data_IF_927438988187
#
_entry.id   IF_927438988187
#
_cell.length_a   1.000
_cell.length_b   1.000
_cell.length_c   1.000
_cell.angle_alpha   90.00
_cell.angle_beta   90.00
_cell.angle_gamma   90.00
#
_symmetry.space_group_name_H-M   'P 1'
#
loop_
_entity.id
_entity.type
_entity.pdbx_description
1 polymer ?
#
# COMPACT_ATOMS: atom_id res chain seq x y z
N UNK A 1 43.47 -4.04 -63.44
CA UNK A 1 44.47 -3.50 -62.60
C UNK A 1 44.84 -4.34 -61.49
N UNK A 2 45.47 -5.70 -61.81
CA UNK A 2 46.82 -5.83 -61.79
C UNK A 2 47.15 -6.86 -60.17
N UNK A 3 46.63 -7.84 -59.81
CA UNK A 3 47.77 -9.06 -60.01
C UNK A 3 48.73 -9.41 -59.32
N UNK A 4 48.89 -10.44 -59.85
CA UNK A 4 50.24 -11.72 -58.61
C UNK A 4 50.35 -11.62 -57.23
N UNK A 5 49.98 -12.99 -56.70
CA UNK A 5 50.74 -13.96 -56.44
C UNK A 5 52.03 -13.78 -56.32
N UNK A 6 52.99 -14.14 -55.48
CA UNK A 6 54.33 -15.23 -55.40
C UNK A 6 54.40 -15.95 -54.37
N UNK A 7 54.59 -17.28 -54.75
CA UNK A 7 55.45 -18.07 -53.97
C UNK A 7 56.68 -17.81 -53.60
N UNK A 8 56.67 -18.29 -52.34
CA UNK A 8 58.09 -19.62 -52.43
C UNK A 8 58.21 -20.34 -51.14
N UNK A 9 57.77 -21.43 -51.55
CA UNK A 9 58.84 -22.48 -50.04
C UNK A 9 60.57 -22.87 -49.90
N UNK A 10 61.20 -23.94 -49.77
CA UNK A 10 60.98 -24.63 -48.50
C UNK A 10 62.59 -24.27 -47.20
N UNK A 11 62.51 -24.53 -46.69
CA UNK A 11 63.66 -25.43 -46.04
C UNK A 11 64.29 -26.23 -44.81
N UNK A 12 64.67 -27.28 -44.91
CA UNK A 12 64.96 -28.37 -43.77
C UNK A 12 66.20 -27.51 -43.12
N UNK A 13 65.48 -28.51 -41.69
CA UNK A 13 66.46 -29.36 -40.62
C UNK A 13 67.58 -28.47 -40.07
N UNK A 14 68.59 -29.12 -39.31
CA UNK A 14 68.28 -30.55 -38.30
C UNK A 14 68.31 -30.44 -37.23
N UNK A 15 68.26 -31.93 -36.32
CA UNK A 15 68.44 -31.94 -34.77
C UNK A 15 69.32 -31.33 -34.06
N UNK A 16 69.12 -30.67 -32.77
CA UNK A 16 69.90 -30.33 -31.61
C UNK A 16 69.70 -30.96 -30.47
N UNK A 17 70.09 -32.31 -29.43
CA UNK A 17 69.55 -32.43 -28.53
C UNK A 17 70.72 -31.60 -27.35
N UNK A 18 69.72 -31.22 -26.20
CA UNK A 18 70.18 -30.68 -24.93
C UNK A 18 70.13 -30.27 -23.70
N UNK A 19 70.38 -31.29 -22.81
CA UNK A 19 69.97 -31.56 -21.64
C UNK A 19 69.15 -31.07 -20.44
N UNK A 20 68.36 -30.86 -19.87
CA UNK A 20 67.76 -30.60 -18.46
C UNK A 20 68.38 -29.42 -17.85
N UNK A 21 66.90 -28.97 -17.48
CA UNK A 21 67.05 -27.86 -16.10
C UNK A 21 65.93 -27.96 -15.48
N UNK A 22 65.79 -27.96 -14.13
CA UNK A 22 65.01 -28.57 -13.15
C UNK A 22 63.26 -27.76 -12.58
N UNK A 23 62.18 -28.45 -12.88
CA UNK A 23 60.94 -28.08 -11.94
C UNK A 23 60.65 -26.22 -12.38
N UNK A 24 59.14 -25.88 -12.05
CA UNK A 24 58.56 -25.75 -11.63
C UNK A 24 56.92 -25.46 -11.76
N UNK A 25 56.03 -26.24 -11.21
CA UNK A 25 54.64 -25.35 -11.25
C UNK A 25 53.60 -26.66 -12.57
N UNK A 26 52.93 -27.38 -11.99
CA UNK A 26 51.24 -27.37 -12.73
C UNK A 26 50.68 -26.09 -12.62
N UNK A 27 50.17 -25.84 -13.67
CA UNK A 27 49.03 -24.97 -13.41
C UNK A 27 48.05 -25.16 -14.69
N UNK A 28 46.99 -26.11 -13.83
CA UNK A 28 45.64 -26.93 -14.48
C UNK A 28 44.76 -25.55 -14.90
N UNK A 29 44.33 -25.55 -15.65
CA UNK A 29 43.30 -24.01 -16.27
C UNK A 29 42.11 -24.37 -16.23
N UNK A 30 41.83 -25.58 -15.38
CA UNK A 30 40.26 -25.91 -15.08
C UNK A 30 39.42 -24.81 -15.58
N UNK A 31 38.86 -23.74 -16.87
CA UNK A 31 37.96 -22.61 -16.81
C UNK A 31 36.16 -23.64 -15.64
N UNK A 32 36.54 -23.21 -14.17
CA UNK A 32 35.14 -23.08 -13.82
C UNK A 32 34.57 -22.27 -14.28
N UNK A 33 33.40 -22.93 -14.93
CA UNK A 33 31.89 -22.88 -15.31
C UNK A 33 31.66 -22.69 -13.65
N UNK A 34 31.74 -21.62 -12.94
CA UNK A 34 31.10 -21.13 -11.86
C UNK A 34 29.87 -20.24 -12.62
N UNK A 35 29.50 -21.28 -13.86
CA UNK A 35 27.75 -20.58 -13.60
C UNK A 35 27.30 -20.23 -12.42
N UNK A 36 27.29 -18.89 -12.50
CA UNK A 36 26.25 -18.07 -10.93
C UNK A 36 25.17 -18.41 -10.99
N UNK A 37 24.73 -19.47 -9.92
CA UNK A 37 24.01 -19.65 -9.67
C UNK A 37 23.00 -18.60 -9.57
N UNK A 38 22.35 -17.74 -10.22
CA UNK A 38 21.05 -16.74 -9.75
C UNK A 38 20.30 -17.12 -9.15
N UNK A 39 20.09 -17.88 -8.37
CA UNK A 39 19.01 -17.67 -6.99
C UNK A 39 18.69 -16.70 -7.24
N UNK A 40 17.37 -17.50 -7.87
CA UNK A 40 16.24 -16.47 -8.46
C UNK A 40 16.06 -15.36 -6.86
N UNK A 41 15.78 -14.31 -7.08
CA UNK A 41 15.52 -13.11 -6.20
C UNK A 41 14.26 -13.94 -4.97
N UNK A 42 14.69 -13.80 -4.23
CA UNK A 42 13.53 -14.67 -3.08
C UNK A 42 12.15 -13.39 -3.08
N UNK A 43 11.08 -14.10 -2.94
CA UNK A 43 9.93 -13.82 -3.14
C UNK A 43 8.90 -13.55 -1.90
N UNK A 44 8.95 -12.90 -1.20
CA UNK A 44 7.88 -12.68 -0.27
C UNK A 44 6.46 -12.82 -0.83
N UNK A 45 6.00 -13.59 -0.40
CA UNK A 45 3.98 -13.78 -0.98
C UNK A 45 2.79 -13.40 -0.10
N UNK A 46 2.22 -12.51 0.14
CA UNK A 46 1.49 -12.37 1.24
C UNK A 46 -0.03 -12.44 1.08
N UNK A 47 -0.56 -13.00 1.60
CA UNK A 47 -2.23 -13.21 1.22
C UNK A 47 -2.91 -13.14 2.51
N UNK A 48 -4.02 -12.11 2.04
CA UNK A 48 -4.19 -11.82 3.30
C UNK A 48 -5.77 -11.62 3.25
N UNK A 49 -6.63 -12.51 4.05
CA UNK A 49 -7.90 -12.94 4.42
C UNK A 49 -9.12 -11.98 5.21
N UNK A 50 -9.83 -11.67 4.32
CA UNK A 50 -10.62 -10.53 5.53
C UNK A 50 -11.81 -11.15 5.22
N UNK A 51 -12.65 -11.03 6.93
CA UNK A 51 -13.57 -11.63 7.60
C UNK A 51 -14.24 -10.45 8.23
N UNK A 52 -15.10 -11.10 9.14
CA UNK A 52 -15.74 -10.79 10.33
C UNK A 52 -16.87 -9.42 9.78
N UNK A 53 -16.22 -7.83 10.81
CA UNK A 53 -16.70 -6.78 10.59
C UNK A 53 -16.14 -5.92 9.48
N UNK A 54 -14.52 -6.21 9.09
CA UNK A 54 -14.04 -5.71 8.18
C UNK A 54 -14.41 -6.36 6.58
N UNK A 55 -14.90 -7.02 6.69
CA UNK A 55 -15.77 -7.71 5.68
C UNK A 55 -16.66 -7.54 5.58
N UNK A 56 -17.79 -7.26 6.23
CA UNK A 56 -19.00 -6.63 6.16
C UNK A 56 -19.51 -5.35 6.09
N UNK A 57 -18.81 -4.46 7.10
CA UNK A 57 -19.06 -2.96 6.62
C UNK A 57 -17.94 -2.64 6.10
N UNK A 58 -16.88 -2.78 5.78
CA UNK A 58 -15.65 -2.25 5.26
C UNK A 58 -14.87 -1.73 6.34
N UNK A 59 -13.92 -1.23 5.65
CA UNK A 59 -12.19 -0.82 6.75
C UNK A 59 -11.41 -0.19 5.83
N UNK A 60 -10.44 -0.38 7.10
CA UNK A 60 -9.24 -0.06 6.26
C UNK A 60 -7.66 -0.91 6.90
N UNK A 61 -7.05 -1.14 6.00
CA UNK A 61 -6.00 -1.95 5.92
C UNK A 61 -4.95 -1.02 5.61
N UNK A 62 -3.81 -0.51 6.53
CA UNK A 62 -2.24 0.33 6.39
C UNK A 62 -1.36 -1.39 5.99
N UNK A 63 -0.73 -1.13 4.91
CA UNK A 63 0.12 -2.52 4.38
C UNK A 63 1.80 -1.68 4.65
N UNK A 64 2.34 -1.78 5.57
CA UNK A 64 4.04 -1.33 5.55
C UNK A 64 5.10 -2.26 4.87
N UNK A 65 5.66 -1.96 4.37
CA UNK A 65 6.91 -2.84 3.58
C UNK A 65 8.10 -2.98 4.80
N UNK A 66 8.36 -3.47 4.67
CA UNK A 66 9.68 -3.37 5.84
C UNK A 66 11.07 -4.28 5.23
N UNK A 67 11.64 -3.59 4.94
CA UNK A 67 13.22 -4.09 4.12
C UNK A 67 14.13 -4.77 5.20
N UNK A 68 14.44 -5.64 5.10
CA UNK A 68 15.29 -6.55 5.89
C UNK A 68 16.19 -6.91 4.95
N UNK A 69 17.74 -7.20 5.83
CA UNK A 69 19.23 -7.58 5.21
C UNK A 69 19.01 -8.86 5.26
N UNK A 70 19.73 -9.74 4.34
CA UNK A 70 20.06 -11.02 4.03
C UNK A 70 20.43 -11.87 5.50
N UNK A 71 20.92 -11.45 6.30
CA UNK A 71 21.35 -11.97 7.59
C UNK A 71 20.05 -12.09 8.53
N UNK A 72 19.18 -11.45 8.15
CA UNK A 72 17.99 -10.71 8.72
C UNK A 72 16.85 -11.79 8.08
N UNK A 73 16.77 -11.81 7.21
CA UNK A 73 15.84 -12.69 6.28
C UNK A 73 15.84 -14.55 6.72
N UNK A 74 14.82 -14.93 7.47
CA UNK A 74 14.76 -16.14 8.03
C UNK A 74 14.63 -17.37 6.69
N UNK A 75 15.50 -18.23 6.84
CA UNK A 75 15.76 -19.25 5.87
C UNK A 75 14.68 -20.37 5.40
N UNK A 76 14.08 -20.57 4.82
CA UNK A 76 13.32 -21.72 4.15
C UNK A 76 11.81 -21.14 4.04
N UNK A 77 12.01 -19.28 3.74
CA UNK A 77 10.67 -18.68 3.15
C UNK A 77 10.70 -18.82 1.41
N UNK A 78 9.59 -19.67 1.02
CA UNK A 78 9.45 -19.62 -0.32
C UNK A 78 8.74 -20.55 -0.97
N UNK A 79 8.57 -21.58 -0.63
CA UNK A 79 7.09 -22.87 -0.76
C UNK A 79 5.76 -22.45 -0.02
N UNK A 80 5.56 -21.92 0.54
CA UNK A 80 4.56 -21.32 1.00
C UNK A 80 4.15 -19.67 0.95
N UNK A 81 2.74 -19.20 0.33
CA UNK A 81 2.76 -18.07 0.73
C UNK A 81 2.31 -17.88 2.17
N UNK A 82 3.02 -16.52 2.90
CA UNK A 82 2.45 -16.34 4.27
C UNK A 82 0.69 -15.92 4.41
N UNK A 83 0.19 -16.71 5.05
CA UNK A 83 -1.35 -16.17 5.12
C UNK A 83 -1.62 -15.45 6.42
N UNK A 84 -2.45 -14.45 6.71
CA UNK A 84 -2.83 -13.78 7.47
C UNK A 84 -4.32 -13.37 7.40
N UNK A 85 -4.65 -13.28 8.24
CA UNK A 85 -6.60 -13.30 8.52
C UNK A 85 -6.51 -11.86 9.25
N UNK A 86 -7.37 -10.79 8.42
CA UNK A 86 -8.30 -9.74 9.86
C UNK A 86 -9.57 -9.70 9.75
N UNK A 87 -9.95 -9.34 10.59
CA UNK A 87 -11.62 -9.33 11.00
C UNK A 87 -11.82 -7.85 11.44
N UNK A 88 -11.08 -6.88 11.81
CA UNK A 88 -11.14 -5.67 12.12
C UNK A 88 -11.31 -5.08 11.57
N UNK A 89 -11.91 -3.88 11.71
CA UNK A 89 -11.99 -2.83 10.50
C UNK A 89 -11.29 -2.07 10.23
N UNK A 90 -10.23 -1.99 11.15
CA UNK A 90 -9.10 -1.02 11.28
C UNK A 90 -7.53 -2.58 11.60
N UNK A 91 -6.68 -2.47 10.67
CA UNK A 91 -5.61 -3.20 10.82
C UNK A 91 -4.02 -2.51 10.12
N UNK A 92 -2.76 -2.57 10.87
CA UNK A 92 -2.35 -2.13 10.02
C UNK A 92 -1.12 -3.87 9.92
N UNK A 93 -0.71 -4.00 8.76
CA UNK A 93 0.12 -5.23 8.11
C UNK A 93 1.67 -4.51 8.59
N UNK A 94 2.72 -5.89 8.67
CA UNK A 94 3.47 -5.19 8.64
C UNK A 94 4.48 -6.14 7.94
N UNK A 95 4.71 -6.46 6.68
CA UNK A 95 5.07 -7.44 5.53
C UNK A 95 6.96 -7.31 5.74
N UNK A 96 7.60 -8.10 5.85
CA UNK A 96 8.96 -8.18 6.21
C UNK A 96 9.65 -8.10 4.74
N UNK A 97 10.29 -7.91 3.95
CA UNK A 97 10.87 -8.47 2.75
C UNK A 97 12.33 -8.04 2.06
N UNK A 98 12.85 -9.24 1.94
CA UNK A 98 14.47 -9.39 1.58
C UNK A 98 14.97 -8.10 1.24
N UNK A 99 15.95 -6.85 1.46
CA UNK A 99 16.61 -5.71 0.42
C UNK A 99 16.66 -6.38 -0.96
N UNK A 100 16.52 -5.50 -2.19
CA UNK A 100 16.60 -6.01 -3.30
C UNK A 100 15.68 -7.41 -3.88
N UNK A 101 15.30 -8.03 -3.15
CA UNK A 101 13.96 -9.12 -3.69
C UNK A 101 12.47 -8.25 -4.24
N UNK A 102 11.80 -9.25 -4.74
CA UNK A 102 10.25 -8.63 -4.59
C UNK A 102 9.60 -9.20 -3.49
N UNK A 103 8.61 -9.02 -3.43
CA UNK A 103 6.85 -8.97 -2.98
C UNK A 103 5.79 -8.71 -3.94
N UNK A 104 4.99 -9.67 -3.26
CA UNK A 104 3.28 -9.62 -3.42
C UNK A 104 2.48 -9.94 -2.27
N UNK A 105 1.66 -9.12 -2.15
CA UNK A 105 0.32 -9.47 -1.51
C UNK A 105 -0.54 -9.41 -2.27
N UNK A 106 -1.70 -9.55 -1.90
CA UNK A 106 -3.08 -10.11 -2.65
C UNK A 106 -4.11 -10.24 -1.03
N UNK A 107 -5.06 -9.48 -1.72
CA UNK A 107 -6.35 -9.79 -0.89
C UNK A 107 -7.49 -10.72 -1.25
N UNK A 108 -8.01 -11.45 -0.13
CA UNK A 108 -8.95 -12.46 -0.46
C UNK A 108 -9.96 -12.54 0.56
N UNK A 109 -11.18 -12.67 0.42
CA UNK A 109 -12.46 -12.98 1.38
C UNK A 109 -11.62 -14.18 1.98
N UNK A 110 -12.04 -14.36 3.21
CA UNK A 110 -12.24 -15.51 4.04
C UNK A 110 -12.69 -16.32 3.57
N UNK A 111 -12.22 -17.46 3.87
CA UNK A 111 -12.97 -19.46 3.88
C UNK A 111 -14.32 -19.36 4.17
N UNK A 112 -14.94 -20.05 3.35
CA UNK A 112 -16.21 -19.72 3.53
C UNK A 112 -17.70 -18.54 3.67
N UNK A 113 -17.34 -17.17 2.63
CA UNK A 113 -17.57 -16.29 2.77
C UNK A 113 -18.34 -16.60 1.45
N UNK A 114 -19.75 -16.08 1.27
CA UNK A 114 -21.06 -16.25 0.52
C UNK A 114 -20.25 -15.20 -0.35
N UNK A 115 -20.10 -15.34 -1.98
CA UNK A 115 -19.91 -14.19 -3.32
C UNK A 115 -18.78 -13.84 -3.08
N UNK A 116 -17.51 -14.72 -3.23
CA UNK A 116 -15.93 -14.17 -2.92
C UNK A 116 -15.47 -13.72 -4.26
N UNK A 117 -16.35 -13.65 -4.91
CA UNK A 117 -16.03 -12.85 -6.79
C UNK A 117 -16.36 -11.60 -6.75
N UNK A 118 -17.20 -11.01 -5.66
CA UNK A 118 -17.65 -10.08 -5.59
C UNK A 118 -17.03 -9.06 -4.81
N UNK A 119 -15.94 -9.68 -3.85
CA UNK A 119 -14.98 -8.93 -2.91
C UNK A 119 -14.17 -8.00 -3.52
N UNK A 120 -13.79 -7.01 -2.86
CA UNK A 120 -12.74 -5.58 -3.98
C UNK A 120 -12.22 -4.51 -2.56
N UNK A 121 -10.72 -4.28 -2.93
CA UNK A 121 -10.49 -3.99 -2.49
C UNK A 121 -10.26 -2.26 -3.31
N UNK A 122 -9.88 -1.17 -2.47
CA UNK A 122 -9.45 0.32 -3.59
C UNK A 122 -8.31 0.68 -2.59
N UNK A 123 -7.34 1.11 -3.66
CA UNK A 123 -5.89 1.41 -2.83
C UNK A 123 -6.28 3.00 -2.35
N UNK A 124 -6.43 4.07 -1.43
CA UNK A 124 -6.62 5.27 -1.01
C UNK A 124 -5.28 6.47 -1.15
N UNK A 125 -4.08 5.93 -0.56
CA UNK A 125 -2.99 6.54 -1.04
C UNK A 125 -2.06 5.86 -0.60
N UNK A 126 -0.67 6.40 -0.59
CA UNK A 126 0.18 5.72 -0.23
C UNK A 126 1.30 7.15 0.66
N UNK A 127 1.81 6.52 1.53
CA UNK A 127 2.42 7.62 3.05
C UNK A 127 3.36 7.07 2.81
N UNK A 128 4.71 7.83 2.73
CA UNK A 128 6.29 8.13 2.94
C UNK A 128 6.19 8.67 4.38
N UNK A 129 7.82 8.61 5.08
CA UNK A 129 8.17 9.40 5.73
C UNK A 129 9.86 9.64 5.60
N UNK A 130 10.07 11.27 5.57
CA UNK A 130 11.76 11.38 5.63
C UNK A 130 12.47 10.72 6.71
N UNK A 131 13.43 10.76 6.81
CA UNK A 131 14.83 9.62 7.73
C UNK A 131 14.42 10.07 9.19
N UNK A 132 13.25 11.42 9.20
CA UNK A 132 13.20 11.50 10.99
C UNK A 132 11.60 10.97 11.19
N UNK A 133 11.14 10.55 10.76
CA UNK A 133 9.74 9.88 10.70
C UNK A 133 8.81 11.00 10.36
N UNK A 134 9.11 11.95 9.27
CA UNK A 134 8.31 13.39 9.46
C UNK A 134 7.87 13.13 7.80
N UNK A 135 6.95 13.32 7.14
CA UNK A 135 6.22 12.76 5.32
C UNK A 135 6.58 14.23 4.63
N UNK A 136 7.66 13.85 3.84
CA UNK A 136 7.88 13.10 3.08
C UNK A 136 8.79 13.17 2.04
N UNK A 137 9.58 12.61 1.86
CA UNK A 137 10.54 11.98 0.34
C UNK A 137 10.68 10.57 0.17
N UNK A 138 10.47 10.08 -0.35
CA UNK A 138 10.54 8.52 -1.25
C UNK A 138 11.17 8.58 -2.48
N UNK A 139 12.14 7.14 -2.39
CA UNK A 139 12.76 6.95 -3.71
C UNK A 139 12.54 5.39 -4.72
N UNK A 140 11.82 4.68 -4.37
CA UNK A 140 11.31 3.20 -5.29
C UNK A 140 11.66 1.73 -4.21
N UNK A 141 10.75 1.24 -4.07
CA UNK A 141 9.54 0.83 -4.23
C UNK A 141 8.50 -0.13 -4.47
N UNK A 142 6.96 -0.32 -4.34
CA UNK A 142 5.81 -1.18 -4.85
C UNK A 142 6.13 -0.93 -6.17
N UNK A 143 5.72 -1.93 -7.39
CA UNK A 143 5.90 -2.03 -8.44
C UNK A 143 4.94 -0.26 -9.32
N UNK A 144 5.92 0.30 -9.56
CA UNK A 144 5.62 1.42 -10.34
C UNK A 144 6.15 2.92 -9.12
N UNK A 145 5.98 2.16 -7.60
CA UNK A 145 6.09 3.62 -6.99
C UNK A 145 6.61 3.32 -5.69
N UNK A 146 7.70 4.03 -5.49
CA UNK A 146 8.30 4.62 -4.18
C UNK A 146 8.48 4.37 -2.90
N UNK A 147 9.74 3.46 -2.52
CA UNK A 147 10.60 3.97 -1.21
C UNK A 147 10.24 4.35 0.10
N UNK A 148 9.96 2.63 0.84
CA UNK A 148 9.59 2.97 1.81
C UNK A 148 8.26 3.79 2.63
N UNK A 149 6.88 3.62 2.42
CA UNK A 149 6.00 3.51 2.53
C UNK A 149 4.35 3.15 2.92
N UNK A 150 3.85 3.33 3.75
CA UNK A 150 2.40 2.41 3.85
C UNK A 150 1.49 2.45 2.99
N UNK A 151 0.82 1.41 2.50
CA UNK A 151 0.06 1.62 1.41
C UNK A 151 -1.41 1.52 1.99
N UNK A 152 -2.28 2.48 2.25
CA UNK A 152 -3.45 2.72 2.75
C UNK A 152 -4.73 2.17 1.38
N UNK A 153 -5.42 1.43 2.22
CA UNK A 153 -6.01 -0.12 1.47
C UNK A 153 -7.65 0.45 2.30
N UNK A 154 -8.22 0.65 1.43
CA UNK A 154 -10.08 0.66 1.82
C UNK A 154 -10.40 -1.35 1.72
N UNK A 155 -10.82 -1.89 2.32
CA UNK A 155 -11.56 -2.92 1.81
C UNK A 155 -13.39 -2.72 1.87
N UNK A 156 -13.74 -2.70 0.62
CA UNK A 156 -15.03 -1.89 0.58
C UNK A 156 -15.95 -3.32 1.09
N UNK A 157 -17.12 -2.42 2.11
CA UNK A 157 -18.51 -3.01 2.71
C UNK A 157 -18.93 -3.97 1.40
N UNK A 158 -19.37 -5.44 1.69
CA UNK A 158 -20.26 -5.73 0.90
C UNK A 158 -21.83 -5.19 0.46
N UNK A 159 -22.38 -4.18 1.46
CA UNK A 159 -23.29 -3.49 0.91
C UNK A 159 -22.98 -2.82 -0.34
N UNK A 160 -21.49 -2.15 -0.44
CA UNK A 160 -21.54 -1.35 -1.66
C UNK A 160 -20.99 -1.77 -2.76
N UNK A 161 -20.53 -3.39 -2.85
CA UNK A 161 -19.97 -3.99 -3.87
C UNK A 161 -20.74 -5.24 -4.31
N UNK A 162 -21.37 -6.18 -3.72
CA UNK A 162 -21.91 -7.00 -3.55
C UNK A 162 -23.83 -6.92 -3.72
N UNK A 163 -24.40 -5.75 -3.11
CA UNK A 163 -25.52 -5.72 -3.16
C UNK A 163 -26.26 -5.80 -4.85
N UNK A 164 -27.71 -6.29 -4.83
CA UNK A 164 -27.58 -6.78 -6.61
C UNK A 164 -28.27 -5.68 -7.27
N UNK A 165 -29.21 -4.57 -6.34
CA UNK A 165 -29.12 -3.51 -7.75
C UNK A 165 -28.32 -2.36 -7.34
N UNK A 166 -28.16 -1.73 -8.30
CA UNK A 166 -27.21 -0.32 -8.35
C UNK A 166 -27.55 0.93 -7.17
N UNK A 167 -29.00 1.09 -7.18
CA UNK A 167 -29.54 1.79 -5.74
C UNK A 167 -28.60 1.28 -4.48
N UNK A 168 -28.77 0.13 -4.12
CA UNK A 168 -28.24 -0.63 -2.88
C UNK A 168 -26.68 -0.12 -3.04
N UNK A 169 -26.11 -0.84 -4.25
CA UNK A 169 -24.72 -0.03 -4.05
C UNK A 169 -24.33 1.38 -4.13
N UNK A 170 -25.16 2.31 -4.69
CA UNK A 170 -25.14 3.56 -5.11
C UNK A 170 -25.07 4.04 -3.37
N UNK A 171 -26.25 3.57 -2.64
CA UNK A 171 -26.46 4.37 -1.17
C UNK A 171 -25.50 3.76 -0.22
N UNK A 172 -24.70 2.35 -0.55
CA UNK A 172 -23.16 2.07 -0.32
C UNK A 172 -22.63 2.66 -0.02
N UNK A 173 -21.79 3.16 -1.27
CA UNK A 173 -21.27 4.41 -1.86
C UNK A 173 -21.03 5.67 -1.32
N UNK A 174 -22.47 6.21 -0.52
CA UNK A 174 -22.95 7.21 0.13
C UNK A 174 -22.55 6.90 1.11
N UNK A 175 -22.59 5.96 1.94
CA UNK A 175 -23.07 5.42 3.78
C UNK A 175 -24.49 6.09 3.90
N UNK A 176 -25.14 5.91 2.90
CA UNK A 176 -26.57 5.69 3.57
C UNK A 176 -27.56 4.22 3.74
N UNK A 177 -26.35 2.88 3.50
CA UNK A 177 -27.00 1.97 4.48
C UNK A 177 -26.72 1.47 5.36
N UNK A 178 -26.45 2.32 6.77
CA UNK A 178 -25.84 1.97 7.76
C UNK A 178 -27.27 2.14 8.34
N UNK A 179 -27.67 0.63 9.14
CA UNK A 179 -28.78 0.82 9.97
C UNK A 179 -28.24 1.72 11.38
N UNK A 180 -29.06 2.50 12.04
CA UNK A 180 -28.83 3.08 13.57
C UNK A 180 -27.71 2.23 14.29
N UNK A 181 -27.78 1.52 14.19
CA UNK A 181 -26.50 0.62 15.16
C UNK A 181 -25.76 -0.23 14.53
N UNK A 182 -25.39 0.10 12.77
CA UNK A 182 -24.49 -0.17 12.18
C UNK A 182 -23.10 0.50 12.72
N UNK A 183 -21.45 0.05 12.73
CA UNK A 183 -20.89 0.95 12.68
C UNK A 183 -20.26 1.89 11.20
N UNK A 184 -19.79 3.21 12.20
CA UNK A 184 -19.55 4.54 10.82
C UNK A 184 -19.56 3.93 9.11
N UNK A 185 -20.02 4.66 8.79
CA UNK A 185 -19.16 4.02 6.86
C UNK A 185 -18.23 3.85 6.71
N UNK A 186 -17.80 3.06 6.21
CA UNK A 186 -16.27 3.23 5.25
C UNK A 186 -16.28 3.11 3.78
N UNK A 187 -16.91 4.43 3.33
CA UNK A 187 -16.64 4.64 2.21
C UNK A 187 -15.47 5.63 1.86
N UNK A 188 -15.58 6.24 0.35
CA UNK A 188 -13.99 6.39 0.05
C UNK A 188 -13.67 8.01 0.98
N UNK A 189 -14.26 9.06 1.76
CA UNK A 189 -14.34 9.62 2.66
C UNK A 189 -14.46 9.05 4.07
N UNK A 190 -15.16 8.57 4.15
CA UNK A 190 -15.31 7.99 6.13
C UNK A 190 -14.12 7.47 6.34
N UNK A 191 -14.28 6.56 5.24
CA UNK A 191 -12.49 5.36 5.50
C UNK A 191 -11.13 6.35 5.93
N UNK A 192 -11.07 7.31 5.06
CA UNK A 192 -9.99 8.57 5.14
C UNK A 192 -10.25 9.30 6.55
N UNK A 193 -11.58 9.32 7.13
CA UNK A 193 -11.89 9.80 8.26
C UNK A 193 -11.35 9.14 9.52
N UNK A 194 -11.42 7.34 9.59
CA UNK A 194 -11.12 6.91 10.33
C UNK A 194 -9.43 6.75 10.31
N UNK A 195 -8.65 6.74 9.31
CA UNK A 195 -7.23 7.01 9.48
C UNK A 195 -6.63 8.53 10.42
N UNK A 196 -7.13 9.32 10.08
CA UNK A 196 -7.30 10.80 10.77
C UNK A 196 -7.26 10.76 12.46
N UNK A 197 -8.53 9.50 12.68
CA UNK A 197 -8.77 9.84 13.82
C UNK A 197 -7.70 8.88 14.75
N UNK A 198 -7.25 7.87 14.12
CA UNK A 198 -6.21 7.09 14.21
C UNK A 198 -4.77 7.83 14.68
N UNK A 199 -4.76 8.16 13.36
CA UNK A 199 -3.10 9.09 13.54
C UNK A 199 -2.94 10.02 14.11
N UNK A 200 -3.96 11.30 14.04
CA UNK A 200 -3.96 12.11 15.04
C UNK A 200 -4.52 12.79 15.73
N UNK A 201 -5.63 11.75 15.96
CA UNK A 201 -6.26 11.63 17.22
C UNK A 201 -5.31 11.93 18.43
N UNK A 202 -5.87 12.63 19.78
CA UNK A 202 -5.46 12.72 21.33
C UNK A 202 -4.61 12.15 21.77
N UNK A 203 -4.78 10.44 21.71
CA UNK A 203 -4.50 9.43 22.44
C UNK A 203 -4.53 8.57 21.05
N UNK A 204 -3.59 7.67 20.25
CA UNK A 204 -3.61 6.90 19.41
C UNK A 204 -4.00 6.04 20.12
N UNK A 205 -4.36 4.49 19.67
CA UNK A 205 -5.12 3.53 20.02
C UNK A 205 -3.99 2.98 20.08
N UNK A 206 -4.14 1.53 21.03
CA UNK A 206 -3.15 0.26 21.29
C UNK A 206 -3.60 -0.73 20.21
N UNK A 207 -2.41 -0.71 19.45
CA UNK A 207 -2.11 -1.94 18.97
C UNK A 207 -1.66 -3.02 18.91
N UNK A 208 -2.91 -4.44 19.15
CA UNK A 208 -2.48 -5.68 19.55
C UNK A 208 -2.00 -6.11 17.99
N UNK A 209 -0.37 -6.63 17.74
CA UNK A 209 -0.32 -7.27 16.93
C UNK A 209 -0.20 -8.89 17.37
N UNK A 210 -0.48 -9.94 16.26
CA UNK A 210 -0.44 -11.04 16.16
C UNK A 210 -0.13 -11.96 14.54
N UNK A 211 1.27 -12.40 14.44
CA UNK A 211 1.60 -13.04 13.29
C UNK A 211 2.99 -13.59 13.45
N UNK A 212 3.68 -14.17 12.28
CA UNK A 212 4.62 -14.76 12.48
C UNK A 212 6.30 -13.75 12.62
N UNK A 213 7.17 -13.82 11.84
CA UNK A 213 8.34 -13.40 11.51
C UNK A 213 8.25 -13.17 10.10
N UNK A 214 7.35 -12.97 8.78
CA UNK A 214 7.48 -12.59 8.13
C UNK A 214 6.61 -11.01 7.75
N UNK A 215 4.78 -11.49 8.36
CA UNK A 215 3.80 -10.92 8.70
C UNK A 215 3.29 -10.57 9.70
N UNK A 216 3.38 -9.69 10.46
CA UNK A 216 2.66 -9.25 11.64
C UNK A 216 1.34 -8.14 11.50
N UNK A 217 0.37 -8.83 11.75
CA UNK A 217 -1.01 -8.17 11.78
C UNK A 217 -1.47 -7.38 13.16
N UNK A 218 -1.64 -5.77 12.98
CA UNK A 218 -1.85 -5.33 14.55
C UNK A 218 -3.48 -4.53 14.36
N UNK A 219 -4.18 -4.88 15.09
CA UNK A 219 -5.58 -4.51 15.29
C UNK A 219 -5.65 -3.55 16.40
N UNK A 220 -6.72 -2.72 16.82
CA UNK A 220 -7.36 -2.46 17.91
C UNK A 220 -7.89 -2.72 18.57
N UNK A 221 -7.60 -2.99 19.63
CA UNK A 221 -8.17 -3.65 20.94
C UNK A 221 -9.72 -3.54 20.93
N UNK A 222 -10.53 -4.68 21.32
CA UNK A 222 -12.18 -4.39 21.20
C UNK A 222 -12.55 -3.69 22.51
N UNK A 223 -12.19 -3.26 23.25
CA UNK A 223 -12.66 -1.87 24.31
C UNK A 223 -12.67 -0.56 23.72
N UNK A 224 -11.59 -0.28 22.92
CA UNK A 224 -11.01 0.86 22.60
C UNK A 224 -12.17 0.86 20.91
N UNK A 225 -12.83 0.00 20.56
CA UNK A 225 -13.85 0.65 19.31
C UNK A 225 -15.05 1.41 19.50
N UNK A 226 -15.69 1.15 20.77
CA UNK A 226 -16.40 2.07 21.17
C UNK A 226 -16.49 3.86 21.03
N UNK A 227 -15.31 3.88 21.73
CA UNK A 227 -14.83 5.56 21.40
C UNK A 227 -14.29 6.34 20.08
N UNK A 228 -13.89 4.71 19.59
CA UNK A 228 -13.11 5.07 18.22
C UNK A 228 -14.26 5.69 17.29
N UNK A 229 -15.35 4.68 17.58
CA UNK A 229 -16.57 4.63 16.74
C UNK A 229 -17.04 6.22 16.53
N UNK A 230 -17.32 6.78 17.75
CA UNK A 230 -17.51 8.43 18.50
C UNK A 230 -17.00 8.86 17.71
N UNK A 231 -15.34 8.85 18.07
CA UNK A 231 -14.74 9.76 17.26
C UNK A 231 -14.92 9.94 15.72
N UNK A 232 -14.86 9.07 15.02
CA UNK A 232 -15.01 8.53 13.57
C UNK A 232 -16.27 9.55 13.01
N UNK A 233 -17.38 9.07 13.86
CA UNK A 233 -18.77 9.28 13.43
C UNK A 233 -18.37 11.17 13.46
N UNK A 234 -18.25 11.78 14.40
CA UNK A 234 -18.10 12.79 14.84
C UNK A 234 -17.40 13.93 13.39
N UNK A 235 -15.55 12.78 13.09
CA UNK A 235 -14.92 13.20 11.80
C UNK A 235 -16.04 13.71 10.61
N UNK A 236 -16.57 12.43 10.32
CA UNK A 236 -17.54 12.65 9.09
C UNK A 236 -18.85 13.57 9.29
N UNK A 237 -18.90 13.79 10.56
CA UNK A 237 -19.89 14.48 10.69
C UNK A 237 -19.04 16.27 10.57
N UNK A 238 -17.57 16.77 10.82
CA UNK A 238 -17.14 17.48 10.69
C UNK A 238 -16.85 17.52 9.36
N UNK A 239 -16.67 16.71 8.55
CA UNK A 239 -15.96 17.07 7.34
C UNK A 239 -17.62 16.78 6.33
N UNK A 240 -18.44 16.58 6.64
CA UNK A 240 -20.03 16.91 6.22
C UNK A 240 -20.19 18.47 6.07
N UNK A 241 -20.41 19.39 7.64
CA UNK A 241 -20.61 20.30 7.46
C UNK A 241 -19.60 21.29 7.12
N UNK A 242 -17.71 20.84 6.56
CA UNK A 242 -16.95 21.78 6.44
C UNK A 242 -17.31 22.06 4.95
N UNK A 243 -17.85 21.07 3.94
CA UNK A 243 -18.45 20.60 2.62
C UNK A 243 -19.51 21.10 2.23
N UNK A 244 -20.55 21.40 3.14
CA UNK A 244 -21.59 22.36 3.42
C UNK A 244 -21.05 24.12 3.05
N UNK A 245 -20.15 24.18 4.56
CA UNK A 245 -19.79 25.58 4.62
C UNK A 245 -19.04 25.94 2.55
N UNK A 246 -17.88 24.96 2.61
CA UNK A 246 -17.22 25.53 1.32
C UNK A 246 -18.82 25.75 0.05
N UNK A 247 -19.86 24.59 -0.15
CA UNK A 247 -20.51 24.79 -0.99
C UNK A 247 -21.61 26.04 -1.36
N UNK A 248 -22.01 26.27 0.71
CA UNK A 248 -22.57 27.62 0.53
C UNK A 248 -21.80 28.76 0.29
N UNK A 249 -20.82 29.51 0.48
CA UNK A 249 -19.64 30.06 0.62
C UNK A 249 -19.76 30.35 -1.19
N UNK A 250 -19.14 29.38 -1.71
CA UNK A 250 -19.02 29.30 -3.15
C UNK A 250 -20.78 29.66 -3.96
N UNK A 251 -21.72 29.28 -3.38
CA UNK A 251 -22.73 29.93 -4.35
C UNK A 251 -23.00 31.57 -3.93
N UNK A 252 -22.80 31.64 -2.84
CA UNK A 252 -22.80 32.90 -2.14
C UNK A 252 -21.47 34.14 -3.88
N UNK A 253 -21.02 33.41 -3.64
CA UNK A 253 -19.75 34.02 -4.58
C UNK A 253 -20.41 34.11 -6.64
N UNK A 254 -20.79 33.00 -6.92
CA UNK A 254 -21.30 32.18 -7.85
C UNK A 254 -22.33 33.08 -8.31
N UNK A 255 -23.45 33.69 -6.84
CA UNK A 255 -24.56 34.81 -7.40
C UNK A 255 -24.05 35.81 -7.87
N UNK A 256 -22.97 36.23 -7.37
CA UNK A 256 -22.67 37.72 -7.52
C UNK A 256 -22.24 38.39 -8.67
N UNK A 257 -22.99 38.95 -9.52
CA UNK A 257 -22.80 39.14 -10.81
C UNK A 257 -21.60 39.76 -10.81
N UNK A 258 -21.13 41.08 -10.24
CA UNK A 258 -20.41 42.15 -10.21
C UNK A 258 -19.51 41.76 -9.23
N UNK A 259 -17.99 42.23 -9.26
CA UNK A 259 -17.22 42.08 -8.82
C UNK A 259 -16.62 42.68 -7.49
N UNK A 260 -16.68 42.64 -6.95
CA UNK A 260 -16.38 43.80 -5.33
C UNK A 260 -16.65 43.50 -3.98
N UNK A 261 -17.59 42.35 -4.07
CA UNK A 261 -17.95 42.05 -2.41
C UNK A 261 -17.13 40.80 -2.17
N UNK A 262 -17.83 40.97 -0.38
CA UNK A 262 -17.28 39.50 0.47
C UNK A 262 -18.21 38.76 0.83
N UNK A 263 -18.07 37.51 1.01
CA UNK A 263 -19.46 36.91 1.57
C UNK A 263 -18.94 36.62 3.15
N UNK A 264 -19.71 36.83 3.69
CA UNK A 264 -19.65 36.80 5.40
C UNK A 264 -20.60 35.68 5.75
N UNK A 265 -20.79 35.16 6.46
CA UNK A 265 -21.32 34.06 7.36
C UNK A 265 -22.51 34.48 7.57
N UNK A 266 -23.74 33.95 7.83
CA UNK A 266 -25.28 34.34 8.04
C UNK A 266 -25.33 33.91 9.96
N UNK A 267 -25.41 34.78 10.75
CA UNK A 267 -25.28 34.53 12.22
C UNK A 267 -26.85 34.34 12.10
N UNK A 268 -27.95 34.36 11.60
CA UNK A 268 -29.06 34.21 11.61
C UNK A 268 -29.38 32.21 11.27
N UNK A 269 -28.40 31.88 10.70
CA UNK A 269 -29.01 30.79 10.15
C UNK A 269 -28.12 29.23 10.99
N UNK A 270 -28.84 28.36 11.78
CA UNK A 270 -28.93 27.13 11.74
C UNK A 270 -27.90 26.24 10.47
N UNK A 271 -28.03 26.69 9.73
CA UNK A 271 -26.69 25.94 8.69
C UNK A 271 -25.77 26.99 8.09
N UNK A 272 -25.20 25.87 7.23
CA UNK A 272 -23.77 27.10 6.65
C UNK A 272 -24.37 27.82 5.47
N UNK A 273 -24.77 29.51 5.90
CA UNK A 273 -25.29 30.23 4.62
C UNK A 273 -24.24 31.41 5.00
N UNK A 274 -24.45 32.49 3.79
CA UNK A 274 -23.23 33.48 3.52
C UNK A 274 -24.24 34.17 2.69
N UNK A 275 -23.78 35.83 2.93
CA UNK A 275 -24.23 36.77 2.94
C UNK A 275 -23.68 37.62 2.10
N UNK A 276 -24.05 38.11 0.82
CA UNK A 276 -22.78 38.56 -0.04
C UNK A 276 -22.77 40.47 0.14
N UNK A 277 -22.08 40.90 0.42
CA UNK A 277 -21.52 42.12 0.59
C UNK A 277 -21.27 42.84 -0.14
N UNK A 278 -21.49 43.48 -0.92
CA UNK A 278 -20.78 44.85 -1.81
C UNK A 278 -19.41 45.53 -0.75
N UNK A 279 -18.38 45.91 -1.64
CA UNK A 279 -17.27 46.65 -1.09
C UNK A 279 -18.37 48.49 -1.03
N UNK A 280 -18.51 49.31 -0.20
CA UNK A 280 -18.74 50.42 -0.35
C UNK A 280 -17.55 51.40 -0.90
#
# INVERSE_FOLDING_TARGET
MTDRDRHQQPGHGPTGAGATFRNVLLAIAMLLFTGESSTAAPLSDLTIEVGGDLLTYGGVVTIYDIPVSQEAWPTGIGETPTKIRLDSRYAEVQLRYPRGGKFVFRFRPAEGTSDPETFATQVLSVIGTDEKHQGSQMTGGFKDAYSSGGQIIRVLPFKERAGDAEATRTAGRWGETQLYDDPPPADQRSARGLIAVIRDGQKQPHLLCKGDELAQACTIADEQWPALNALWWRAIAEQRLERMRDRALRRCYDSSFFGGGTCEPDPESDEPAYLYKNKK
#
